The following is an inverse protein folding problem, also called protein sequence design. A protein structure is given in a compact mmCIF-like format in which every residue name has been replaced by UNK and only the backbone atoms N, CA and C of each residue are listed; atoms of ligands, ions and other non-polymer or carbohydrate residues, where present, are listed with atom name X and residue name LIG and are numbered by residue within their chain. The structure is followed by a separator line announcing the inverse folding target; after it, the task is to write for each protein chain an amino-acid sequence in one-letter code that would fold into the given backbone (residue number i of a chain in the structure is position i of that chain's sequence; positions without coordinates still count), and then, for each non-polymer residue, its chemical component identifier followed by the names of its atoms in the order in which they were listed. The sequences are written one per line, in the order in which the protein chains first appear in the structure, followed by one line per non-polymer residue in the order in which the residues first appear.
data_IF_454015767165
#
_entry.id   IF_454015767165
#
_cell.length_a   1.000
_cell.length_b   1.000
_cell.length_c   1.000
_cell.angle_alpha   90.00
_cell.angle_beta   90.00
_cell.angle_gamma   90.00
#
_symmetry.space_group_name_H-M   'P 1'
#
loop_
_entity.id
_entity.type
_entity.pdbx_description
1 polymer ?
#
# COMPACT_ATOMS: atom_id res chain seq x y z
N UNK A 1 5.48 -11.13 7.01
CA UNK A 1 4.84 -11.06 6.57
C UNK A 1 4.44 -10.15 5.64
N UNK A 2 4.01 -9.42 6.08
CA UNK A 2 4.19 -7.83 5.02
C UNK A 2 4.83 -7.39 3.99
N UNK A 3 6.03 -7.57 4.34
CA UNK A 3 7.30 -7.67 3.28
C UNK A 3 6.79 -8.53 1.53
N UNK A 4 6.19 -9.92 2.49
CA UNK A 4 5.97 -10.53 0.87
C UNK A 4 4.58 -10.42 0.15
N UNK A 5 3.60 -9.57 1.15
CA UNK A 5 2.07 -9.19 0.39
C UNK A 5 2.48 -7.94 -0.63
N UNK A 6 3.57 -7.06 -0.32
CA UNK A 6 4.21 -5.64 -1.00
C UNK A 6 5.16 -6.71 -1.98
N UNK A 7 5.98 -7.41 -1.71
CA UNK A 7 6.74 -7.95 -3.07
C UNK A 7 5.98 -8.72 -3.74
N UNK A 8 4.84 -9.36 -3.80
CA UNK A 8 3.95 -9.79 -4.85
C UNK A 8 3.36 -8.69 -5.30
N UNK A 9 2.58 -7.53 -4.23
CA UNK A 9 1.47 -6.52 -5.14
C UNK A 9 3.09 -5.61 -6.39
N UNK A 10 3.88 -5.71 -5.71
CA UNK A 10 4.87 -4.68 -7.07
C UNK A 10 5.44 -5.86 -7.97
N UNK A 11 5.19 -7.03 -7.93
CA UNK A 11 5.51 -8.28 -9.39
C UNK A 11 3.94 -8.09 -10.01
N UNK A 12 3.11 -8.25 -9.30
CA UNK A 12 1.79 -8.07 -9.91
C UNK A 12 1.28 -6.60 -10.49
N UNK A 13 2.51 -6.01 -10.56
CA UNK A 13 1.96 -4.36 -11.03
C UNK A 13 0.70 -3.73 -10.61
N UNK A 14 0.79 -4.28 -9.43
CA UNK A 14 -0.59 -3.14 -8.48
C UNK A 14 -0.04 -1.55 -8.50
N UNK A 15 -0.72 -1.10 -8.71
CA UNK A 15 -1.16 0.77 -8.39
C UNK A 15 -1.11 1.08 -7.06
N UNK A 16 -1.32 0.01 -6.09
CA UNK A 16 -1.90 0.50 -4.34
C UNK A 16 -1.83 -0.98 -3.97
N UNK A 17 -1.33 -0.51 -2.65
CA UNK A 17 -1.63 -1.69 -1.74
C UNK A 17 -1.88 -1.09 -0.90
N UNK A 18 -3.34 -1.66 -0.44
CA UNK A 18 -4.56 -1.36 0.62
C UNK A 18 -4.43 -1.94 2.08
N UNK A 19 -4.05 -1.22 3.05
CA UNK A 19 -4.51 -1.97 4.55
C UNK A 19 -5.00 -1.51 5.23
N UNK A 20 -5.28 -1.47 6.41
CA UNK A 20 -6.07 -1.12 7.62
C UNK A 20 -5.18 -1.01 8.66
N UNK A 21 -4.13 -1.29 8.53
CA UNK A 21 -2.85 -1.76 9.25
C UNK A 21 -2.07 -0.11 9.34
N UNK A 22 -2.41 1.30 9.85
CA UNK A 22 -1.87 2.47 9.00
C UNK A 22 -0.54 2.58 9.75
N UNK A 23 0.12 1.63 11.01
CA UNK A 23 1.89 1.73 11.30
C UNK A 23 2.29 0.89 10.09
N UNK A 24 1.43 -0.23 8.82
CA UNK A 24 2.01 -0.77 8.36
C UNK A 24 2.07 -0.01 6.89
N UNK A 25 1.16 1.02 6.87
CA UNK A 25 0.94 1.80 5.52
C UNK A 25 1.94 3.19 5.82
N UNK A 26 2.58 3.39 6.98
CA UNK A 26 3.29 4.43 7.11
C UNK A 26 4.92 3.70 7.60
N UNK A 27 5.12 2.84 7.33
CA UNK A 27 6.60 2.22 7.35
C UNK A 27 6.22 2.32 5.91
N UNK A 28 5.87 1.70 4.75
CA UNK A 28 6.17 1.42 3.73
C UNK A 28 5.84 2.72 3.08
N UNK A 29 5.44 3.96 3.61
CA UNK A 29 5.43 4.92 2.56
C UNK A 29 6.64 5.75 3.18
N UNK A 30 7.44 5.09 4.14
CA UNK A 30 8.83 5.72 4.51
C UNK A 30 10.10 4.64 3.54
N UNK A 31 9.92 3.97 3.02
CA UNK A 31 10.65 3.40 2.59
C UNK A 31 10.38 3.67 0.92
N UNK A 32 11.47 4.52 0.31
CA UNK A 32 11.71 4.80 -0.80
C UNK A 32 11.73 4.54 -2.24
N UNK A 33 12.20 2.72 -1.88
CA UNK A 33 11.81 1.95 -2.86
C UNK A 33 11.14 1.12 -2.91
N UNK A 34 9.75 1.30 -2.71
CA UNK A 34 8.81 0.45 -3.01
C UNK A 34 7.82 1.27 -4.29
N UNK A 35 7.70 0.13 -4.92
CA UNK A 35 7.22 0.81 -6.48
C UNK A 35 5.57 1.03 -6.14
N UNK A 36 5.01 0.37 -5.36
CA UNK A 36 3.40 0.09 -4.99
C UNK A 36 3.22 1.54 -3.89
N UNK A 37 1.66 1.85 -4.17
CA UNK A 37 1.27 3.00 -3.40
C UNK A 37 0.58 2.21 -1.94
N UNK A 38 1.42 2.32 -0.59
CA UNK A 38 0.48 1.96 0.36
C UNK A 38 -0.15 3.21 0.57
N UNK A 39 -1.92 2.88 1.11
CA UNK A 39 -2.71 3.69 1.58
C UNK A 39 -3.77 2.92 2.69
N UNK A 40 -4.68 3.39 3.38
CA UNK A 40 -5.19 2.98 4.31
C UNK A 40 -6.60 2.59 2.89
N UNK A 41 -7.39 2.17 3.78
CA UNK A 41 -8.94 1.60 3.37
C UNK A 41 -9.87 2.59 3.04
N UNK A 42 -9.43 3.60 4.07
CA UNK A 42 -10.31 4.71 4.10
C UNK A 42 -10.15 5.86 3.30
N UNK A 43 -8.39 6.03 3.17
CA UNK A 43 -8.15 6.46 2.09
C UNK A 43 -8.05 6.12 0.65
N UNK A 44 -7.98 4.79 0.47
CA UNK A 44 -8.57 4.52 -0.94
C UNK A 44 -9.98 4.78 -1.43
N UNK A 45 -10.89 4.45 -0.64
CA UNK A 45 -12.44 4.70 -1.02
C UNK A 45 -12.62 6.57 -1.38
N UNK A 46 -11.55 7.10 -0.10
CA UNK A 46 -11.89 8.64 -0.26
C UNK A 46 -11.40 9.31 -2.00
N UNK A 47 -10.56 8.24 -2.29
CA UNK A 47 -10.08 8.60 -3.74
C UNK A 47 -10.56 8.45 -4.63
N UNK A 48 -11.79 7.20 -4.70
CA UNK A 48 -12.46 6.65 -5.53
C UNK A 48 -13.58 6.63 -5.80
N UNK A 49 -14.31 7.48 -4.94
CA UNK A 49 -15.96 7.77 -4.65
C UNK A 49 -15.61 9.44 -4.94
N UNK A 50 -14.27 10.19 -4.84
CA UNK A 50 -14.46 11.80 -4.98
C UNK A 50 -13.40 12.07 -6.53
#
# INVERSE_FOLDING_TARGET
MDALHVACAEEAGADYFVSCDDVLVRRLNKIANIKVRAVSLLDFISREVF
#
